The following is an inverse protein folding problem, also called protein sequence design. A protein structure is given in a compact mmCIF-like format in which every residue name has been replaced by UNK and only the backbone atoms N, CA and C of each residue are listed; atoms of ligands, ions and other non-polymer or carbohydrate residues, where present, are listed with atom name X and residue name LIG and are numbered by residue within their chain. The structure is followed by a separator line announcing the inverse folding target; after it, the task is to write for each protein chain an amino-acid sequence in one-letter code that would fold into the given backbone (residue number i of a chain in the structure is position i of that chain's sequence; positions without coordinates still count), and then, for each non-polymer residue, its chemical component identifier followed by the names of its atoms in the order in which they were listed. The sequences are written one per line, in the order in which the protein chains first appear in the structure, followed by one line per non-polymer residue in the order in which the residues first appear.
data_IF_187324534359
#
_entry.id   IF_187324534359
#
_cell.length_a   1.000
_cell.length_b   1.000
_cell.length_c   1.000
_cell.angle_alpha   90.00
_cell.angle_beta   90.00
_cell.angle_gamma   90.00
#
_symmetry.space_group_name_H-M   'P 1'
#
loop_
_entity.id
_entity.type
_entity.pdbx_description
1 polymer ?
#
# COMPACT_ATOMS: atom_id res chain seq x y z
N UNK A 1 -9.10 -24.39 13.84
CA UNK A 1 -7.14 -24.12 13.57
C UNK A 1 -7.88 -23.33 12.66
N UNK A 2 -7.37 -21.94 12.93
CA UNK A 2 -7.23 -21.36 11.17
C UNK A 2 -5.43 -21.94 10.33
N UNK A 3 -5.53 -22.87 9.62
CA UNK A 3 -4.33 -22.66 9.08
C UNK A 3 -3.89 -21.48 8.47
N UNK A 4 -2.91 -21.14 9.43
CA UNK A 4 -1.99 -19.68 8.27
C UNK A 4 -0.93 -20.16 7.19
N UNK A 5 -1.27 -20.01 6.00
CA UNK A 5 -0.71 -20.59 5.10
C UNK A 5 0.40 -18.85 4.38
N UNK A 6 1.85 -19.13 4.71
CA UNK A 6 2.28 -18.58 4.74
C UNK A 6 2.87 -18.68 3.10
N UNK A 7 2.47 -17.73 1.96
CA UNK A 7 2.62 -17.60 1.21
C UNK A 7 3.67 -16.75 0.47
N UNK A 8 4.53 -16.74 -0.84
CA UNK A 8 5.62 -16.10 -1.32
C UNK A 8 5.17 -14.60 -1.47
N UNK A 9 5.67 -13.36 -1.44
CA UNK A 9 4.96 -12.22 -1.36
C UNK A 9 4.50 -12.34 -2.78
N UNK A 10 5.49 -12.45 -4.21
CA UNK A 10 4.91 -12.42 -5.19
C UNK A 10 3.69 -13.09 -5.97
N UNK A 11 3.03 -14.21 -5.27
CA UNK A 11 2.11 -14.93 -5.75
C UNK A 11 0.82 -14.44 -4.77
N UNK A 12 0.87 -13.71 -3.55
CA UNK A 12 0.11 -12.92 -3.14
C UNK A 12 -0.10 -11.78 -3.93
N UNK A 13 0.80 -10.80 -4.62
CA UNK A 13 0.41 -9.45 -5.68
C UNK A 13 -0.34 -10.67 -6.28
N UNK A 14 0.05 -11.20 -7.02
CA UNK A 14 -0.67 -12.06 -8.60
C UNK A 14 -1.77 -12.27 -7.81
N UNK A 15 -2.27 -13.02 -6.81
CA UNK A 15 -3.77 -13.20 -6.16
C UNK A 15 -4.16 -12.01 -6.30
N UNK A 16 -4.06 -10.87 -5.50
CA UNK A 16 -4.35 -9.37 -5.64
C UNK A 16 -5.40 -9.16 -6.99
N UNK A 17 -4.34 -8.73 -8.00
CA UNK A 17 -4.17 -8.48 -9.02
C UNK A 17 -5.19 -8.93 -10.09
N UNK A 18 -5.78 -10.50 -9.89
CA UNK A 18 -6.70 -11.25 -10.19
C UNK A 18 -7.62 -11.18 -9.83
N UNK A 19 -7.93 -10.63 -8.42
CA UNK A 19 -9.06 -9.90 -7.90
C UNK A 19 -9.38 -8.61 -8.22
N UNK A 20 -8.51 -8.06 -8.73
CA UNK A 20 -8.86 -6.46 -9.34
C UNK A 20 -8.31 -5.48 -8.35
N UNK A 21 -7.44 -5.86 -7.72
CA UNK A 21 -7.04 -4.84 -6.59
C UNK A 21 -5.71 -4.71 -6.93
N UNK A 22 -5.81 -3.36 -6.41
CA UNK A 22 -4.66 -2.62 -6.48
C UNK A 22 -3.64 -2.49 -5.26
N UNK A 23 -2.59 -3.05 -5.15
CA UNK A 23 -1.96 -3.03 -3.68
C UNK A 23 -1.36 -1.61 -3.64
N UNK A 24 -1.93 -0.10 -2.69
CA UNK A 24 -1.05 0.95 -2.71
C UNK A 24 -0.10 0.97 -1.86
N UNK A 25 -0.26 0.30 -0.99
CA UNK A 25 0.26 0.37 0.19
C UNK A 25 1.68 -0.50 0.92
N UNK A 26 2.17 -0.80 -0.57
CA UNK A 26 3.34 -1.71 -0.31
C UNK A 26 4.46 -0.99 -0.94
N UNK A 27 4.57 0.49 -0.87
CA UNK A 27 5.39 1.55 -1.30
C UNK A 27 5.74 1.78 0.27
N UNK A 28 6.76 2.12 0.66
CA UNK A 28 6.86 2.90 1.89
C UNK A 28 6.95 4.50 2.14
N UNK A 29 5.90 4.51 3.16
CA UNK A 29 5.18 5.64 3.35
C UNK A 29 5.81 6.68 4.49
N UNK A 30 6.47 6.23 5.46
CA UNK A 30 7.33 6.23 6.67
C UNK A 30 7.69 4.86 7.63
N UNK A 31 8.14 5.40 8.66
CA UNK A 31 8.45 4.25 9.78
C UNK A 31 7.94 5.25 11.06
N UNK A 32 8.51 4.81 12.28
CA UNK A 32 8.18 5.59 13.39
C UNK A 32 8.88 6.44 13.97
N UNK A 33 10.15 6.89 13.11
CA UNK A 33 10.70 8.52 13.00
C UNK A 33 10.50 9.48 12.37
N UNK A 34 9.42 8.94 10.74
CA UNK A 34 8.55 9.74 10.06
C UNK A 34 7.61 10.70 10.79
N UNK A 35 8.12 11.90 10.66
CA UNK A 35 6.89 12.91 10.93
C UNK A 35 5.32 12.79 10.56
N UNK A 36 4.73 12.87 11.73
CA UNK A 36 3.22 13.42 10.84
C UNK A 36 3.16 13.76 9.19
N UNK A 37 3.61 15.23 9.32
CA UNK A 37 3.51 15.77 7.77
C UNK A 37 4.25 15.34 6.47
N UNK A 38 5.38 14.74 7.08
CA UNK A 38 6.43 13.99 6.04
C UNK A 38 5.27 12.14 5.69
N UNK A 39 4.72 11.61 6.55
CA UNK A 39 3.98 10.56 6.19
C UNK A 39 2.75 11.32 5.50
N UNK A 40 2.09 12.48 6.00
CA UNK A 40 0.93 12.73 5.12
C UNK A 40 1.05 13.47 3.63
N UNK A 41 2.51 13.47 3.69
CA UNK A 41 2.95 14.22 1.76
C UNK A 41 3.37 13.03 1.69
N UNK A 42 3.83 12.33 1.41
CA UNK A 42 4.34 10.62 1.54
C UNK A 42 2.90 9.57 1.09
N UNK A 43 2.09 9.58 1.88
CA UNK A 43 0.56 9.48 1.48
C UNK A 43 0.25 10.33 -0.20
N UNK A 44 0.01 11.23 0.17
CA UNK A 44 -0.45 12.15 -0.90
C UNK A 44 0.21 11.86 -2.61
N UNK A 45 1.36 12.00 -2.05
CA UNK A 45 2.14 11.64 -3.51
C UNK A 45 2.03 9.97 -3.84
N UNK A 46 1.93 9.08 -2.98
CA UNK A 46 1.23 7.48 -3.12
C UNK A 46 0.03 7.47 -4.23
N UNK A 47 -0.72 8.37 -3.46
CA UNK A 47 -2.07 8.32 -3.95
C UNK A 47 -2.22 9.14 -5.39
N UNK A 48 -1.58 10.03 -5.53
CA UNK A 48 -1.65 10.83 -6.93
C UNK A 48 -0.74 9.85 -8.05
N UNK A 49 -0.01 9.58 -7.64
CA UNK A 49 0.51 8.13 -8.73
C UNK A 49 0.21 7.13 -8.95
N UNK A 50 -1.37 7.12 -7.97
CA UNK A 50 -2.12 6.03 -8.63
C UNK A 50 -3.54 6.32 -9.37
N UNK A 51 -3.02 7.91 -9.61
CA UNK A 51 -4.74 8.59 -9.84
C UNK A 51 -5.71 8.59 -9.13
N UNK A 52 -5.41 8.56 -7.69
CA UNK A 52 -6.53 8.71 -7.10
C UNK A 52 -6.16 10.73 -7.04
N UNK A 53 -7.43 11.44 -7.06
CA UNK A 53 -7.90 13.05 -6.58
C UNK A 53 -8.01 13.11 -5.18
N UNK A 54 -7.59 13.62 -4.26
CA UNK A 54 -7.93 14.33 -2.97
C UNK A 54 -8.92 15.64 -3.31
N UNK A 55 -9.66 15.61 -2.05
CA UNK A 55 -10.36 17.12 -2.13
C UNK A 55 -9.38 17.65 -0.55
N UNK A 56 -8.70 18.91 -1.13
CA UNK A 56 -7.90 19.84 -0.36
C UNK A 56 -9.16 20.42 1.12
#
# INVERSE_FOLDING_TARGET
MVKFTIKPIKEYFASKEREGKKLLFFEKIGDSKTSKEERLENLKRLLEKHGFKYKK
#
